data_IF_095946654851
#
_entry.id   IF_095946654851
#
_cell.length_a   1.000
_cell.length_b   1.000
_cell.length_c   1.000
_cell.angle_alpha   90.00
_cell.angle_beta   90.00
_cell.angle_gamma   90.00
#
_symmetry.space_group_name_H-M   'P 1'
#
loop_
_entity.id
_entity.type
_entity.pdbx_description
1 polymer ?
#
# COMPACT_ATOMS: atom_id res chain seq x y z
N UNK A 1 12.99 9.18 -28.30
CA UNK A 1 12.91 8.27 -26.67
C UNK A 1 11.54 8.97 -25.98
N UNK A 2 10.62 8.64 -25.48
CA UNK A 2 9.36 9.21 -25.63
C UNK A 2 9.63 8.78 -23.70
N UNK A 3 9.10 10.21 -22.65
CA UNK A 3 9.56 9.98 -21.15
C UNK A 3 7.61 10.07 -20.84
N UNK A 4 7.31 8.70 -20.11
CA UNK A 4 5.92 9.16 -19.65
C UNK A 4 5.78 9.19 -17.93
N UNK A 5 4.86 10.19 -17.66
CA UNK A 5 4.79 10.63 -16.38
C UNK A 5 3.32 10.41 -15.95
N UNK A 6 3.30 9.44 -14.31
CA UNK A 6 2.32 8.95 -14.23
C UNK A 6 2.02 9.06 -12.61
N UNK A 7 0.78 9.02 -11.95
CA UNK A 7 0.93 8.30 -10.23
C UNK A 7 1.47 7.57 -9.91
N UNK A 8 2.17 7.64 -8.82
CA UNK A 8 2.72 6.22 -8.68
C UNK A 8 1.62 5.14 -7.98
N UNK A 9 2.27 3.74 -8.03
CA UNK A 9 1.05 3.03 -7.64
C UNK A 9 1.20 2.19 -6.46
N UNK A 10 0.59 1.56 -5.44
CA UNK A 10 1.26 0.55 -4.35
C UNK A 10 2.14 -0.59 -5.05
N UNK A 11 2.96 -0.95 -3.83
CA UNK A 11 3.94 -1.92 -4.46
C UNK A 11 5.06 -1.11 -5.01
N UNK A 12 5.45 -0.15 -5.70
CA UNK A 12 6.05 0.73 -6.27
C UNK A 12 7.22 1.38 -5.39
N UNK A 13 7.16 1.01 -3.77
CA UNK A 13 8.05 1.82 -2.91
C UNK A 13 9.55 1.83 -3.45
N UNK A 14 9.79 0.17 -3.80
CA UNK A 14 11.24 -0.47 -4.24
C UNK A 14 11.56 0.66 -5.72
N UNK A 15 10.75 1.36 -6.21
CA UNK A 15 11.02 2.07 -7.28
C UNK A 15 11.21 3.50 -7.21
N UNK A 16 10.56 3.87 -6.04
CA UNK A 16 10.49 5.18 -5.39
C UNK A 16 12.12 5.12 -4.74
N UNK A 17 12.35 4.36 -4.05
CA UNK A 17 13.28 4.30 -3.60
C UNK A 17 15.11 4.32 -4.35
N UNK A 18 14.55 3.14 -5.61
CA UNK A 18 15.65 3.02 -6.47
C UNK A 18 15.94 4.95 -7.32
N UNK A 19 14.90 5.17 -7.26
CA UNK A 19 15.21 6.83 -8.24
C UNK A 19 16.10 7.38 -7.35
N UNK A 20 15.78 7.46 -5.64
CA UNK A 20 16.10 8.65 -4.51
C UNK A 20 17.74 8.30 -4.47
N UNK A 21 18.21 6.53 -4.32
CA UNK A 21 19.11 6.30 -4.93
C UNK A 21 19.98 6.53 -5.47
N UNK A 22 19.56 6.40 -6.92
CA UNK A 22 20.28 6.87 -8.35
C UNK A 22 20.82 8.57 -8.23
N UNK A 23 19.55 9.13 -7.60
CA UNK A 23 19.77 10.85 -7.54
C UNK A 23 20.93 10.83 -6.64
N UNK A 24 20.98 10.23 -5.73
CA UNK A 24 21.83 10.63 -4.34
C UNK A 24 23.32 9.71 -4.70
N UNK A 25 23.40 9.02 -5.63
CA UNK A 25 24.29 8.74 -6.31
C UNK A 25 25.13 9.45 -6.99
N UNK A 26 24.12 10.36 -8.54
CA UNK A 26 25.05 11.23 -8.80
C UNK A 26 25.29 12.52 -8.01
N UNK A 27 24.18 12.97 -7.19
CA UNK A 27 24.77 14.27 -6.10
C UNK A 27 26.45 14.06 -5.31
N UNK A 28 26.46 12.71 -5.29
CA UNK A 28 27.51 11.97 -4.18
C UNK A 28 26.95 12.33 -2.70
N UNK A 29 25.65 12.00 -2.56
CA UNK A 29 24.97 12.28 -0.93
C UNK A 29 24.65 10.92 -0.91
N UNK A 30 24.80 9.61 -1.04
CA UNK A 30 24.29 8.17 -1.14
C UNK A 30 24.31 7.96 0.37
N UNK A 31 24.98 8.31 1.03
CA UNK A 31 25.27 8.21 2.56
C UNK A 31 24.04 9.67 3.46
N UNK A 32 23.54 9.87 2.94
CA UNK A 32 22.34 10.90 3.49
C UNK A 32 21.05 9.76 3.21
N UNK A 33 21.26 9.07 2.51
CA UNK A 33 19.79 7.79 1.90
C UNK A 33 19.28 6.63 3.24
N UNK A 34 19.03 7.74 4.23
CA UNK A 34 18.51 6.39 5.35
C UNK A 34 17.11 5.86 4.98
N UNK A 35 16.69 6.35 4.09
CA UNK A 35 15.06 5.77 3.76
C UNK A 35 15.08 4.29 3.10
N UNK A 36 14.53 3.36 3.77
CA UNK A 36 14.20 1.88 3.33
C UNK A 36 13.10 1.65 2.50
N UNK A 37 12.41 1.07 1.82
CA UNK A 37 11.07 0.33 1.47
C UNK A 37 9.85 0.75 2.35
N UNK A 38 10.39 0.15 3.46
CA UNK A 38 9.20 0.35 4.81
C UNK A 38 8.99 1.79 5.16
N UNK A 39 9.92 2.63 4.69
CA UNK A 39 9.91 4.08 5.80
C UNK A 39 9.15 4.87 3.98
N UNK A 40 9.61 4.31 3.08
CA UNK A 40 8.73 4.97 1.59
C UNK A 40 6.93 4.73 1.49
N UNK A 41 6.83 3.29 1.51
CA UNK A 41 5.81 2.73 2.38
C UNK A 41 4.89 3.69 3.21
N UNK A 42 5.44 4.11 4.28
CA UNK A 42 4.76 4.35 5.68
C UNK A 42 4.42 5.79 4.97
N UNK A 43 5.21 6.63 4.37
CA UNK A 43 5.46 8.18 3.98
C UNK A 43 3.95 8.33 3.37
N UNK A 44 3.99 7.33 2.18
CA UNK A 44 2.80 7.06 1.19
C UNK A 44 1.16 6.72 2.38
N UNK A 45 1.56 5.89 3.26
CA UNK A 45 -0.14 5.52 4.26
C UNK A 45 -0.54 7.37 4.34
N UNK A 46 0.74 7.83 5.34
CA UNK A 46 0.82 8.89 6.00
C UNK A 46 0.17 10.23 5.20
N UNK A 47 0.07 10.12 3.69
CA UNK A 47 -0.26 10.92 2.53
C UNK A 47 -1.89 10.45 2.49
N UNK A 48 -2.33 9.52 2.49
CA UNK A 48 -3.63 9.34 2.75
C UNK A 48 -4.25 9.56 4.02
N UNK A 49 -3.69 8.92 4.85
CA UNK A 49 -3.65 10.02 6.38
C UNK A 49 -4.76 11.14 6.38
N UNK A 50 -3.43 12.09 5.65
CA UNK A 50 -3.23 13.30 5.75
C UNK A 50 -5.36 13.44 5.10
N UNK A 51 -4.67 13.54 4.01
CA UNK A 51 -6.51 13.41 3.16
C UNK A 51 -7.38 12.92 4.14
N UNK A 52 -7.48 12.41 4.43
CA UNK A 52 -9.06 11.55 5.34
C UNK A 52 -9.26 13.00 6.41
N UNK A 53 -7.94 13.13 6.92
CA UNK A 53 -8.75 14.31 8.09
C UNK A 53 -8.68 15.47 7.67
N UNK A 54 -8.10 15.66 6.17
CA UNK A 54 -8.59 17.03 5.27
C UNK A 54 -9.79 17.31 5.14
N UNK A 55 -10.60 15.83 4.45
CA UNK A 55 -11.84 15.46 4.07
C UNK A 55 -13.11 15.47 5.09
N UNK A 56 -12.46 15.59 6.26
CA UNK A 56 -13.69 14.90 7.22
C UNK A 56 -13.76 12.99 7.66
N UNK A 57 -13.05 12.64 6.52
CA UNK A 57 -12.84 11.21 6.33
C UNK A 57 -12.85 10.05 7.89
N UNK A 58 -13.56 9.46 8.53
CA UNK A 58 -13.13 9.31 10.19
C UNK A 58 -12.57 7.99 10.09
N UNK A 59 -11.88 7.18 9.32
CA UNK A 59 -11.11 6.02 8.69
C UNK A 59 -10.22 6.06 7.70
N UNK A 60 -9.27 5.20 7.64
CA UNK A 60 -8.59 4.49 6.67
C UNK A 60 -8.24 3.10 6.76
N UNK A 61 -8.85 2.76 6.16
CA UNK A 61 -8.74 0.47 5.51
C UNK A 61 -7.87 0.33 4.58
N UNK A 62 -7.57 -1.23 5.18
CA UNK A 62 -6.69 -1.88 4.04
C UNK A 62 -6.92 -3.14 4.21
N UNK A 63 -5.97 -4.21 3.41
CA UNK A 63 -6.03 -5.05 3.01
C UNK A 63 -4.81 -5.94 3.67
N UNK A 64 -4.72 -6.94 4.92
CA UNK A 64 -3.29 -7.19 4.71
C UNK A 64 -2.99 -8.41 4.98
N UNK A 65 -2.59 -10.05 4.49
CA UNK A 65 -2.68 -11.08 4.03
C UNK A 65 -2.01 -11.54 5.85
N UNK A 66 -2.83 -12.27 6.38
CA UNK A 66 -2.57 -12.57 8.20
C UNK A 66 -1.18 -13.36 8.37
N UNK A 67 -0.63 -14.18 7.22
CA UNK A 67 0.76 -14.14 7.39
C UNK A 67 1.73 -13.30 7.44
N UNK A 68 1.77 -12.18 6.49
CA UNK A 68 2.45 -11.20 6.11
C UNK A 68 2.67 -10.27 7.34
N UNK A 69 3.70 -10.93 8.44
CA UNK A 69 4.54 -11.15 9.76
C UNK A 69 4.91 -9.23 9.81
N UNK A 70 5.65 -8.99 8.74
CA UNK A 70 6.36 -7.75 8.24
C UNK A 70 5.72 -6.67 8.01
N UNK A 71 4.54 -6.55 7.27
CA UNK A 71 3.67 -5.57 6.90
C UNK A 71 2.67 -5.61 8.16
N UNK A 72 2.24 -6.70 9.03
CA UNK A 72 1.73 -6.69 10.45
C UNK A 72 2.27 -5.56 10.91
N UNK A 73 3.49 -5.64 11.36
CA UNK A 73 4.57 -5.32 12.62
C UNK A 73 4.84 -3.69 11.84
N UNK A 74 4.44 -3.40 10.72
CA UNK A 74 4.35 -2.11 10.10
C UNK A 74 3.40 -1.50 11.10
N UNK A 75 1.98 -1.44 10.42
CA UNK A 75 1.01 -1.37 10.37
C UNK A 75 0.41 -0.79 12.25
N UNK A 76 0.62 -2.29 12.86
CA UNK A 76 0.64 -1.82 14.37
C UNK A 76 1.51 -0.99 14.95
N UNK A 77 2.94 -0.68 14.45
CA UNK A 77 3.50 -0.16 15.07
C UNK A 77 2.83 1.60 14.73
N UNK A 78 2.26 1.63 13.85
CA UNK A 78 1.31 2.88 13.35
C UNK A 78 -0.13 3.14 13.85
N UNK A 79 -0.52 2.28 14.36
CA UNK A 79 -1.52 2.06 15.55
C UNK A 79 -2.77 1.77 15.25
N UNK A 80 -2.39 0.87 13.19
CA UNK A 80 -3.84 0.28 13.29
C UNK A 80 -3.81 -0.90 13.39
N UNK A 81 -5.40 -1.52 13.97
CA UNK A 81 -5.86 -2.32 14.31
C UNK A 81 -6.47 -3.73 13.58
N UNK A 82 -6.11 -4.95 13.82
CA UNK A 82 -6.43 -6.03 12.97
C UNK A 82 -8.35 -6.33 13.13
N UNK A 83 -8.95 -6.19 11.87
CA UNK A 83 -10.34 -6.85 12.44
C UNK A 83 -10.64 -8.35 12.07
N UNK A 84 -10.77 -8.99 12.90
CA UNK A 84 -10.30 -10.56 13.35
C UNK A 84 -11.58 -10.99 13.42
N UNK A 85 -12.89 -10.26 13.45
CA UNK A 85 -14.47 -10.99 13.31
C UNK A 85 -15.16 -11.23 12.27
N UNK A 86 -14.43 -11.23 10.80
CA UNK A 86 -15.25 -11.26 10.02
C UNK A 86 -14.52 -12.19 8.69
N UNK A 87 -15.13 -13.58 8.15
CA UNK A 87 -14.33 -13.78 7.42
C UNK A 87 -14.48 -13.55 6.01
N UNK A 88 -13.60 -13.34 5.22
CA UNK A 88 -13.83 -12.93 3.65
C UNK A 88 -14.47 -14.31 2.80
N UNK A 89 -15.90 -13.65 2.25
CA UNK A 89 -16.21 -14.93 0.80
C UNK A 89 -16.18 -14.51 -0.52
N UNK A 90 -15.92 -15.12 -0.87
CA UNK A 90 -15.51 -14.58 -2.38
C UNK A 90 -16.14 -15.47 -3.53
N UNK A 91 -17.04 -15.38 -4.30
CA UNK A 91 -17.93 -16.14 -5.19
C UNK A 91 -16.98 -15.55 -6.47
N UNK A 92 -16.56 -16.20 -7.72
CA UNK A 92 -16.03 -16.19 -8.83
C UNK A 92 -16.58 -17.41 -9.40
N UNK A 93 -15.79 -16.74 -11.07
CA UNK A 93 -16.22 -18.11 -11.94
C UNK A 93 -17.46 -18.46 -12.17
N UNK A 94 -17.81 -19.72 -12.48
CA UNK A 94 -19.34 -20.23 -12.63
C UNK A 94 -19.99 -20.12 -11.77
N UNK A 95 -19.80 -20.17 -10.66
CA UNK A 95 -20.19 -20.05 -9.14
C UNK A 95 -21.17 -18.82 -9.37
N UNK A 96 -20.85 -17.62 -9.85
CA UNK A 96 -20.95 -16.16 -9.51
C UNK A 96 -21.88 -16.43 -10.89
N UNK A 97 -21.86 -16.97 -12.19
CA UNK A 97 -22.54 -16.50 -13.09
C UNK A 97 -23.58 -17.55 -12.68
N UNK A 98 -24.00 -18.88 -12.25
CA UNK A 98 -24.70 -19.80 -12.19
C UNK A 98 -25.80 -18.64 -11.25
N UNK A 99 -25.35 -18.23 -10.28
CA UNK A 99 -26.04 -17.58 -9.10
C UNK A 99 -26.73 -16.24 -10.01
N UNK A 100 -26.07 -15.37 -10.74
CA UNK A 100 -26.43 -13.87 -11.49
C UNK A 100 -27.66 -14.64 -12.26
N UNK A 101 -27.72 -16.30 -13.02
CA UNK A 101 -28.71 -16.36 -13.89
C UNK A 101 -29.89 -17.07 -12.54
N UNK A 102 -29.71 -16.98 -11.11
CA UNK A 102 -31.19 -17.67 -10.55
C UNK A 102 -30.58 -19.27 -10.56
N UNK A 103 -29.83 -19.87 -11.08
CA UNK A 103 -29.58 -21.20 -11.35
C UNK A 103 -29.27 -21.66 -9.88
N UNK A 104 -29.01 -20.81 -9.07
CA UNK A 104 -28.20 -21.11 -7.84
C UNK A 104 -28.58 -22.49 -6.72
#
# INVERSE_FOLDING_TARGET
>A
MTITIRPARPGEEGLVLGFIRALADYERLAHEVEADEAAIGAALLANFARRCVAEGLGRLEWWVLDWNEAAIGVYTSLGAQPMDQWTVFRLSGEALERLAEGSA
#
